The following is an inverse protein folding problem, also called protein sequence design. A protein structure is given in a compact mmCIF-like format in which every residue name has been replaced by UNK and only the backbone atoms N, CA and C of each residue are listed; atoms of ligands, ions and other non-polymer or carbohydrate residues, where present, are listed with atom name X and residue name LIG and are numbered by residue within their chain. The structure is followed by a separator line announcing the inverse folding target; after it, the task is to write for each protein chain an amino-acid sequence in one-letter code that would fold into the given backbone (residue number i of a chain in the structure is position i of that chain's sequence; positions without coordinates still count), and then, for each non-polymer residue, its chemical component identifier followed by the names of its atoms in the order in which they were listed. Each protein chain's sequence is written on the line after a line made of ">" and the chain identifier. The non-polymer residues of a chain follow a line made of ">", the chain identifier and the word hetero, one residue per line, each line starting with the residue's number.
data_IF_623671328364
#
_entry.id   IF_623671328364
#
_cell.length_a   1.000
_cell.length_b   1.000
_cell.length_c   1.000
_cell.angle_alpha   90.00
_cell.angle_beta   90.00
_cell.angle_gamma   90.00
#
_symmetry.space_group_name_H-M   'P 1'
#
loop_
_entity.id
_entity.type
_entity.pdbx_description
1 polymer ?
#
# COMPACT_ATOMS: atom_id res chain seq x y z
N UNK A 1 1.21 8.86 3.62
CA UNK A 1 0.66 7.35 4.32
C UNK A 1 0.59 6.91 4.86
N UNK A 2 1.57 7.05 6.32
CA UNK A 2 0.72 7.16 7.87
C UNK A 2 -0.40 7.57 8.00
N UNK A 3 -0.16 8.87 8.21
CA UNK A 3 -1.59 9.98 8.63
C UNK A 3 -3.13 9.46 7.57
N UNK A 4 -2.70 9.33 6.21
CA UNK A 4 -4.17 8.58 6.17
C UNK A 4 -4.89 7.28 6.36
N UNK A 5 -3.55 6.10 6.78
CA UNK A 5 -3.88 5.09 7.33
C UNK A 5 -4.50 5.01 8.56
N UNK A 6 -3.83 6.21 9.54
CA UNK A 6 -4.23 7.05 10.67
C UNK A 6 -5.76 7.38 11.06
N UNK A 7 -6.19 8.40 9.91
CA UNK A 7 -7.87 8.37 9.08
C UNK A 7 -8.66 7.44 9.03
N UNK A 8 -8.16 7.03 8.53
CA UNK A 8 -8.84 5.85 7.88
C UNK A 8 -9.25 4.55 9.09
N UNK A 9 -8.44 4.52 9.81
CA UNK A 9 -8.75 3.97 11.15
C UNK A 9 -9.70 4.46 12.16
N UNK A 10 -9.59 5.88 12.44
CA UNK A 10 -10.05 6.45 13.35
C UNK A 10 -11.67 7.00 13.18
N UNK A 11 -12.13 6.52 11.70
CA UNK A 11 -13.68 6.67 11.06
C UNK A 11 -13.82 5.69 10.32
N UNK A 12 -13.05 4.15 10.17
CA UNK A 12 -13.82 3.02 10.05
C UNK A 12 -14.65 1.99 11.14
N UNK A 13 -16.25 2.13 11.03
CA UNK A 13 -16.50 1.46 11.53
C UNK A 13 -16.56 -0.28 12.17
N UNK A 14 -17.52 -0.40 12.80
CA UNK A 14 -17.36 -1.78 12.97
C UNK A 14 -18.44 -3.15 12.58
N UNK A 15 -18.77 -2.04 11.27
CA UNK A 15 -20.05 -3.17 10.71
C UNK A 15 -19.59 -2.13 9.26
N UNK A 16 -20.39 -3.08 8.02
CA UNK A 16 -20.20 -2.86 6.80
C UNK A 16 -21.88 -2.53 6.62
N UNK A 17 -22.97 -2.03 7.96
CA UNK A 17 -24.52 -1.77 7.49
C UNK A 17 -23.86 0.12 7.90
N UNK A 18 -23.19 0.08 8.75
CA UNK A 18 -22.95 1.49 9.32
C UNK A 18 -21.59 2.18 8.11
N UNK A 19 -20.87 1.28 7.64
CA UNK A 19 -19.98 2.00 6.55
C UNK A 19 -20.82 2.57 5.48
N UNK A 20 -21.70 2.01 4.96
CA UNK A 20 -22.39 2.03 4.00
C UNK A 20 -23.31 3.88 4.04
N UNK A 21 -23.57 4.10 5.52
CA UNK A 21 -24.38 4.95 6.26
C UNK A 21 -23.02 6.52 6.38
N UNK A 22 -22.25 6.68 5.99
CA UNK A 22 -21.16 7.49 6.46
C UNK A 22 -21.29 8.57 5.56
N UNK A 23 -21.95 8.87 4.34
CA UNK A 23 -21.94 9.52 3.53
C UNK A 23 -20.22 9.86 2.73
N UNK A 24 -19.94 11.18 2.83
CA UNK A 24 -18.97 11.66 2.57
C UNK A 24 -17.82 11.47 3.23
N UNK A 25 -17.99 10.79 4.36
CA UNK A 25 -16.76 10.58 4.91
C UNK A 25 -15.79 9.31 4.34
N UNK A 26 -17.27 8.14 4.21
CA UNK A 26 -16.67 6.95 3.09
C UNK A 26 -16.05 7.74 2.21
N UNK A 27 -16.42 8.46 1.30
CA UNK A 27 -15.31 8.84 0.06
C UNK A 27 -14.19 9.42 0.88
N UNK A 28 -14.23 10.39 1.84
CA UNK A 28 -12.97 10.57 2.22
C UNK A 28 -12.19 9.39 2.76
N UNK A 29 -12.93 8.38 2.89
CA UNK A 29 -11.56 6.34 3.53
C UNK A 29 -11.24 6.38 2.11
N UNK A 30 -12.09 6.23 1.35
CA UNK A 30 -12.03 6.12 -0.27
C UNK A 30 -10.56 6.27 -0.82
N UNK A 31 -10.72 8.05 -0.60
CA UNK A 31 -9.25 8.83 -1.26
C UNK A 31 -8.28 8.74 -0.11
N UNK A 32 -8.37 8.74 1.10
CA UNK A 32 -7.25 8.41 1.20
C UNK A 32 -6.74 7.09 1.14
N UNK A 33 -6.94 5.87 1.14
CA UNK A 33 -6.60 4.57 1.09
C UNK A 33 -6.36 4.46 -0.22
N UNK A 34 -6.78 5.35 -1.15
CA UNK A 34 -6.38 5.42 -3.05
C UNK A 34 -4.78 6.41 -2.71
N UNK A 35 -4.79 7.18 -2.22
CA UNK A 35 -3.36 7.98 -1.74
C UNK A 35 -2.41 7.24 -0.77
N UNK A 36 -2.83 6.38 -0.18
CA UNK A 36 -2.02 5.78 0.81
C UNK A 36 -1.24 4.68 0.07
N UNK A 37 -1.94 4.03 -1.24
CA UNK A 37 -1.19 2.74 -2.62
C UNK A 37 -0.68 3.51 -3.17
N UNK A 38 -1.11 4.84 -3.33
CA UNK A 38 -0.30 5.61 -4.71
C UNK A 38 1.29 5.62 -3.87
N UNK A 39 1.32 6.01 -2.81
CA UNK A 39 2.12 6.61 -1.88
C UNK A 39 3.25 5.24 -1.60
N UNK A 40 2.59 4.18 -1.79
CA UNK A 40 3.29 2.61 -1.78
C UNK A 40 4.40 2.67 -3.11
N UNK A 41 3.27 2.57 -4.24
CA UNK A 41 4.29 2.37 -5.42
C UNK A 41 4.64 3.62 -5.83
N UNK A 42 4.70 4.35 -5.24
CA UNK A 42 6.13 5.75 -5.38
C UNK A 42 7.26 5.06 -4.83
N UNK A 43 6.88 5.38 -3.83
CA UNK A 43 8.02 4.46 -3.05
C UNK A 43 8.71 3.28 -3.34
N UNK A 44 8.38 2.45 -4.05
CA UNK A 44 8.77 1.15 -4.95
C UNK A 44 9.23 1.59 -5.92
N UNK A 45 8.58 2.69 -7.09
CA UNK A 45 9.65 3.53 -7.83
C UNK A 45 10.67 3.87 -7.58
N UNK A 46 10.38 5.12 -6.62
CA UNK A 46 11.94 5.64 -6.29
C UNK A 46 13.09 4.76 -5.56
N UNK A 47 13.05 3.70 -5.00
CA UNK A 47 13.62 2.79 -4.62
C UNK A 47 14.26 1.83 -5.69
N UNK A 48 13.43 1.10 -6.97
CA UNK A 48 13.55 0.86 -8.22
C UNK A 48 14.94 1.52 -8.47
N UNK A 49 14.79 2.80 -8.88
CA UNK A 49 15.08 4.23 -9.67
C UNK A 49 16.50 4.42 -8.56
N UNK A 50 16.53 4.69 -7.43
CA UNK A 50 17.69 4.67 -6.47
C UNK A 50 18.97 3.73 -6.13
N UNK A 51 18.47 2.06 -6.73
CA UNK A 51 19.50 0.90 -6.41
C UNK A 51 19.62 0.62 -7.85
N UNK A 52 19.09 1.49 -8.54
CA UNK A 52 19.54 1.18 -10.13
C UNK A 52 19.35 -0.07 -11.00
N UNK A 53 18.08 -1.09 -10.68
CA UNK A 53 17.64 -2.15 -10.55
C UNK A 53 16.96 -2.35 -12.09
N UNK A 54 17.65 -1.46 -13.07
CA UNK A 54 16.40 -1.44 -14.44
C UNK A 54 15.84 -0.80 -14.62
N UNK A 55 15.20 -0.62 -16.04
CA UNK A 55 13.67 0.06 -16.31
C UNK A 55 12.57 -1.43 -16.44
N UNK A 56 11.89 -0.82 -15.79
CA UNK A 56 10.65 -1.42 -15.62
C UNK A 56 9.66 -1.53 -16.72
N UNK A 57 8.62 -2.36 -17.02
CA UNK A 57 7.73 -2.30 -17.76
C UNK A 57 6.46 -1.96 -17.60
N UNK A 58 6.22 -2.75 -15.91
CA UNK A 58 4.97 -2.85 -15.45
C UNK A 58 5.41 -1.86 -14.03
N UNK A 59 4.09 -2.04 -13.19
CA UNK A 59 4.84 -1.80 -11.52
C UNK A 59 4.67 -3.27 -11.33
N UNK A 60 4.71 -4.17 -11.44
CA UNK A 60 4.52 -5.67 -11.55
C UNK A 60 6.52 -5.98 -10.99
N UNK A 61 6.65 -5.53 -12.70
CA UNK A 61 8.27 -5.54 -12.55
C UNK A 61 9.58 -4.82 -11.48
N UNK A 62 8.90 -3.88 -10.39
CA UNK A 62 9.09 -2.66 -10.18
C UNK A 62 8.86 -3.49 -8.48
N UNK A 63 8.45 -4.67 -8.28
CA UNK A 63 8.22 -4.97 -7.01
C UNK A 63 9.21 -6.42 -7.33
N UNK A 64 9.41 -6.81 -7.96
CA UNK A 64 10.21 -8.00 -8.86
C UNK A 64 11.04 -7.97 -8.44
N UNK A 65 12.00 -6.61 -9.02
CA UNK A 65 13.14 -6.18 -9.16
C UNK A 65 13.66 -6.04 -7.21
N UNK A 66 12.55 -5.14 -6.91
CA UNK A 66 12.81 -5.36 -5.47
C UNK A 66 12.81 -6.46 -4.55
N UNK A 67 11.94 -7.32 -4.94
CA UNK A 67 12.13 -8.70 -4.30
C UNK A 67 13.51 -9.41 -4.48
N UNK A 68 14.07 -9.23 -5.65
CA UNK A 68 15.36 -10.03 -6.26
C UNK A 68 16.59 -9.73 -5.21
N UNK A 69 16.09 -7.73 -4.96
CA UNK A 69 17.48 -7.25 -3.91
C UNK A 69 16.92 -7.59 -2.68
N UNK A 70 15.81 -7.90 -2.03
CA UNK A 70 15.70 -8.53 -1.07
C UNK A 70 15.37 -7.01 0.29
N UNK A 71 14.97 -6.21 -0.58
CA UNK A 71 14.22 -4.79 -0.21
C UNK A 71 12.43 -5.29 0.03
N UNK A 72 12.05 -6.16 -0.53
CA UNK A 72 10.92 -6.44 -0.04
C UNK A 72 10.78 -8.02 0.16
N UNK A 73 10.04 -8.97 0.98
CA UNK A 73 9.79 -10.01 0.83
C UNK A 73 8.59 -10.58 -0.38
N UNK A 74 8.48 -11.93 -0.51
CA UNK A 74 7.95 -12.31 -1.66
C UNK A 74 6.46 -12.64 -1.26
N UNK A 75 5.98 -12.15 0.28
CA UNK A 75 4.56 -12.39 0.77
C UNK A 75 3.71 -10.66 0.01
N UNK A 76 4.86 -9.86 0.10
CA UNK A 76 4.78 -8.11 -0.22
C UNK A 76 3.75 -8.53 -1.54
N UNK A 77 4.40 -9.51 -2.00
CA UNK A 77 3.85 -9.19 -3.73
C UNK A 77 2.60 -9.42 -3.78
N UNK A 78 2.16 -10.69 -2.67
CA UNK A 78 0.53 -10.68 -2.96
C UNK A 78 -0.19 -9.48 -2.18
N UNK A 79 0.49 -8.71 -1.62
CA UNK A 79 -0.27 -7.55 -0.96
C UNK A 79 -0.08 -6.23 -1.61
N UNK A 80 0.84 -6.45 -2.38
CA UNK A 80 0.92 -5.16 -3.81
C UNK A 80 -0.05 -5.32 -4.26
N UNK A 81 -0.33 -6.75 -5.21
CA UNK A 81 -1.34 -7.18 -5.87
C UNK A 81 -2.93 -6.47 -5.45
N UNK A 82 -2.72 -7.19 -4.17
CA UNK A 82 -4.54 -6.89 -3.68
C UNK A 82 -4.57 -5.34 -3.31
N UNK A 83 -3.38 -4.44 -3.22
CA UNK A 83 -3.59 -2.93 -2.77
C UNK A 83 -3.60 -2.56 -4.24
N UNK A 84 -3.07 -2.80 -5.40
CA UNK A 84 -3.39 -2.02 -6.79
C UNK A 84 -4.70 -2.90 -7.13
N UNK A 85 -5.17 -3.67 -6.94
CA UNK A 85 -6.73 -4.19 -6.79
C UNK A 85 -8.03 -3.53 -6.67
N UNK A 86 -7.60 -3.48 -5.45
CA UNK A 86 -8.46 -2.85 -4.50
C UNK A 86 -8.66 -1.03 -5.10
N UNK A 87 -7.47 0.09 -5.13
CA UNK A 87 -7.31 0.62 -6.10
C UNK A 87 -8.32 0.89 -6.99
N UNK A 88 -8.38 -0.07 -8.00
CA UNK A 88 -8.67 -0.55 -9.37
C UNK A 88 -10.48 -0.02 -8.82
N UNK A 89 -11.04 -1.04 -8.12
CA UNK A 89 -12.36 -0.85 -7.59
C UNK A 89 -12.69 0.36 -7.11
N UNK A 90 -11.72 1.04 -6.22
CA UNK A 90 -11.95 2.28 -5.41
C UNK A 90 -12.29 3.26 -7.12
N UNK A 91 -11.20 3.41 -7.57
CA UNK A 91 -11.32 4.86 -8.47
C UNK A 91 -12.02 4.58 -9.80
N UNK A 92 -11.88 3.24 -10.22
CA UNK A 92 -12.82 3.04 -11.46
C UNK A 92 -14.02 2.86 -11.24
N UNK A 93 -14.68 2.72 -10.00
CA UNK A 93 -16.05 2.61 -10.22
C UNK A 93 -16.84 2.21 -10.56
N UNK A 94 -16.32 0.48 -10.72
CA UNK A 94 -17.32 -0.46 -12.37
C UNK A 94 -18.51 -0.65 -11.64
N UNK A 95 -19.49 0.09 -11.55
CA UNK A 95 -20.46 -0.44 -11.29
C UNK A 95 -21.10 0.08 -9.88
N UNK A 96 -22.10 0.31 -9.14
CA UNK A 96 -22.23 0.68 -7.74
C UNK A 96 -21.22 0.66 -7.31
N UNK A 97 -20.36 0.43 -5.92
CA UNK A 97 -19.55 -0.14 -5.17
C UNK A 97 -20.27 -0.40 -4.65
N UNK A 98 -19.58 -2.15 -4.28
CA UNK A 98 -20.33 -2.99 -3.36
C UNK A 98 -19.41 -2.56 -1.97
N UNK A 99 -20.26 -1.67 -1.46
CA UNK A 99 -19.65 -1.08 -0.21
C UNK A 99 -19.10 -1.72 1.11
N UNK A 100 -20.00 -3.27 0.91
CA UNK A 100 -20.04 -4.42 1.97
C UNK A 100 -18.93 -4.88 1.31
N UNK A 101 -18.59 -5.49 0.46
CA UNK A 101 -17.64 -5.92 -0.13
C UNK A 101 -15.82 -5.66 0.34
N UNK A 102 -16.37 -3.77 -0.08
CA UNK A 102 -14.93 -2.84 0.16
C UNK A 102 -14.77 -2.67 1.56
N UNK A 103 -15.62 -2.82 2.36
CA UNK A 103 -15.16 -3.10 3.80
C UNK A 103 -14.72 -3.80 4.17
N UNK A 104 -15.52 -5.22 4.06
CA UNK A 104 -14.22 -6.38 4.14
C UNK A 104 -13.05 -6.22 3.82
N UNK A 105 -12.68 -5.77 2.62
CA UNK A 105 -11.16 -5.63 2.15
C UNK A 105 -10.42 -4.99 2.90
N UNK A 106 -10.91 -3.78 3.17
CA UNK A 106 -10.20 -2.46 3.76
C UNK A 106 -9.76 -3.23 5.23
N UNK A 107 -10.88 -3.77 6.18
CA UNK A 107 -10.60 -4.29 7.45
C UNK A 107 -9.74 -5.02 7.41
N UNK A 108 -9.52 -6.20 6.00
CA UNK A 108 -8.78 -7.47 6.14
C UNK A 108 -7.37 -6.90 5.57
N UNK A 109 -7.04 -5.90 5.25
CA UNK A 109 -5.53 -5.15 4.35
C UNK A 109 -5.51 -3.83 4.49
N UNK A 110 -5.96 -3.56 5.75
CA UNK A 110 -5.29 -2.23 6.25
C UNK A 110 -4.38 -2.30 7.09
N UNK A 111 -3.82 -3.51 7.47
CA UNK A 111 -2.70 -3.88 8.45
C UNK A 111 -1.61 -3.97 7.28
N UNK A 112 -1.74 -4.11 6.31
CA UNK A 112 -0.89 -4.49 5.06
C UNK A 112 0.28 -3.58 4.52
N UNK A 113 -0.29 -2.05 4.96
CA UNK A 113 0.75 -0.40 4.93
C UNK A 113 1.45 -0.45 6.42
N UNK A 114 1.22 -1.22 7.43
CA UNK A 114 2.05 -1.00 8.23
C UNK A 114 3.48 -2.18 7.89
N UNK A 115 2.97 -3.52 7.41
CA UNK A 115 4.15 -4.43 7.00
C UNK A 115 4.98 -3.82 5.89
N UNK A 116 4.21 -3.24 5.00
CA UNK A 116 5.07 -2.64 4.28
C UNK A 116 6.20 -1.50 4.56
N UNK A 117 5.47 -0.49 5.10
CA UNK A 117 6.29 0.38 5.96
C UNK A 117 7.39 -0.29 6.67
N UNK A 118 7.44 -1.47 7.07
CA UNK A 118 8.20 -2.41 8.11
C UNK A 118 9.05 -3.04 7.64
N UNK A 119 9.02 -3.35 6.08
CA UNK A 119 10.00 -4.06 5.36
C UNK A 119 10.91 -2.95 4.59
N UNK A 120 10.42 -1.90 4.30
CA UNK A 120 11.39 -0.64 4.03
C UNK A 120 11.98 0.01 4.86
N UNK A 121 11.65 0.22 5.99
CA UNK A 121 12.31 1.12 7.31
C UNK A 121 13.64 -0.07 7.42
N UNK A 122 13.10 -1.64 7.52
CA UNK A 122 14.61 -2.83 7.77
C UNK A 122 15.53 -2.70 6.91
N UNK A 123 14.75 -2.36 5.89
CA UNK A 123 15.95 -2.65 4.50
C UNK A 123 17.10 -1.34 4.65
N UNK A 124 16.21 0.19 4.82
CA UNK A 124 16.96 1.01 4.66
C UNK A 124 17.97 1.41 6.22
N UNK A 125 17.16 0.72 7.17
CA UNK A 125 18.43 0.77 8.55
C UNK A 125 19.79 -0.23 8.09
N UNK A 126 19.55 -1.37 7.18
CA UNK A 126 20.80 -2.57 7.17
C UNK A 126 21.87 -1.68 6.29
N UNK A 127 21.01 -0.72 5.54
CA UNK A 127 21.52 0.14 4.71
C UNK A 127 22.89 1.04 5.10
N UNK A 128 22.31 1.84 6.37
CA UNK A 128 23.21 2.29 7.12
C UNK A 128 24.24 1.81 7.57
N UNK A 129 23.81 0.72 8.22
CA UNK A 129 24.99 0.16 9.23
C UNK A 129 25.60 -0.40 7.99
N UNK A 130 25.71 -0.76 7.09
CA UNK A 130 26.73 -1.43 6.33
C UNK A 130 27.08 -0.26 5.40
N UNK A 131 26.61 1.08 5.39
CA UNK A 131 27.96 2.36 4.99
C UNK A 131 29.04 2.57 6.08
N UNK A 132 28.35 2.77 7.51
CA UNK A 132 29.06 3.37 8.74
C UNK A 132 30.22 2.44 9.03
N UNK A 133 30.44 0.66 8.29
CA UNK A 133 31.29 -0.07 8.78
C UNK A 133 32.25 -0.24 7.12
N UNK A 134 32.14 1.05 6.73
CA UNK A 134 33.08 1.21 5.55
C UNK A 134 33.84 2.68 5.18
N UNK A 135 33.70 3.26 6.53
CA UNK A 135 34.55 4.25 7.09
C UNK A 135 35.40 4.09 8.12
#
# INVERSE_FOLDING_TARGET
>A
MTESIGMVREHLPDSAGAFTRLGIVRDGIYKRIEYAIENVFDICAMLNTDLRLGVPGTDEDIVDHLIQQGVLSRGMLTNLKAMKGFRNIVVHRYGAIDDALTFAILQEHIGDFAQFRQEIEAFLRSRDAAADTRD
#
